data_IF_942293917033
#
_entry.id   IF_942293917033
#
_cell.length_a   1.000
_cell.length_b   1.000
_cell.length_c   1.000
_cell.angle_alpha   90.00
_cell.angle_beta   90.00
_cell.angle_gamma   90.00
#
_symmetry.space_group_name_H-M   'P 1'
#
loop_
_entity.id
_entity.type
_entity.pdbx_description
1 polymer ?
#
# COMPACT_ATOMS: atom_id res chain seq x y z
N UNK A 1 17.63 -56.32 62.45
CA UNK A 1 17.29 -55.64 61.05
C UNK A 1 15.71 -54.99 61.21
N UNK A 2 16.35 -53.91 61.55
CA UNK A 2 14.98 -52.84 61.77
C UNK A 2 15.02 -51.57 61.41
N UNK A 3 16.73 -50.98 61.76
CA UNK A 3 17.01 -49.84 61.38
C UNK A 3 16.92 -48.96 59.66
N UNK A 4 16.59 -49.83 58.58
CA UNK A 4 16.71 -49.52 57.46
C UNK A 4 14.87 -49.00 56.51
N UNK A 5 14.16 -49.93 57.56
CA UNK A 5 12.63 -49.71 57.41
C UNK A 5 12.13 -48.13 57.06
N UNK A 6 12.72 -47.77 58.61
CA UNK A 6 12.78 -46.00 58.86
C UNK A 6 12.98 -45.16 57.82
N UNK A 7 14.06 -45.64 57.91
CA UNK A 7 14.84 -44.07 56.68
C UNK A 7 14.45 -44.03 54.96
N UNK A 8 14.11 -45.64 54.44
CA UNK A 8 13.38 -45.67 53.44
C UNK A 8 11.94 -45.19 53.36
N UNK A 9 11.19 -44.65 54.52
CA UNK A 9 10.02 -44.15 54.28
C UNK A 9 9.75 -42.55 54.82
N UNK A 10 11.28 -42.03 55.79
CA UNK A 10 11.22 -40.98 56.02
C UNK A 10 11.84 -40.18 54.23
N UNK A 11 12.84 -40.86 53.94
CA UNK A 11 13.36 -40.18 52.75
C UNK A 11 12.59 -39.67 51.84
N UNK A 12 11.30 -41.15 51.33
CA UNK A 12 10.04 -40.95 51.10
C UNK A 12 9.10 -39.81 51.10
N UNK A 13 8.84 -39.25 52.67
CA UNK A 13 8.01 -38.80 53.11
C UNK A 13 8.52 -37.61 52.73
N UNK A 14 9.77 -36.46 52.87
CA UNK A 14 10.57 -35.65 52.75
C UNK A 14 10.47 -35.31 51.36
N UNK A 15 10.56 -36.73 50.29
CA UNK A 15 10.85 -36.09 48.89
C UNK A 15 9.12 -36.02 48.25
N UNK A 16 8.40 -36.01 49.00
CA UNK A 16 6.42 -36.03 48.66
C UNK A 16 6.75 -34.60 49.11
N UNK A 17 7.05 -34.32 50.26
CA UNK A 17 6.55 -32.86 51.21
C UNK A 17 7.69 -32.05 49.82
N UNK A 18 9.12 -31.95 49.68
CA UNK A 18 9.46 -31.24 49.09
C UNK A 18 9.00 -30.95 47.73
N UNK A 19 8.58 -32.33 46.68
CA UNK A 19 8.12 -31.92 45.75
C UNK A 19 6.77 -31.25 45.81
N UNK A 20 5.70 -31.65 46.77
CA UNK A 20 4.47 -30.66 47.02
C UNK A 20 4.87 -29.21 47.00
N UNK A 21 5.82 -28.67 48.22
CA UNK A 21 6.74 -27.59 48.09
C UNK A 21 7.05 -26.56 46.97
N UNK A 22 7.55 -27.82 45.97
CA UNK A 22 7.93 -26.85 44.39
C UNK A 22 6.60 -27.07 43.68
N UNK A 23 6.04 -27.86 43.62
CA UNK A 23 4.56 -27.61 42.57
C UNK A 23 3.63 -26.50 43.26
N UNK A 24 3.89 -26.20 44.48
CA UNK A 24 2.68 -24.82 45.09
C UNK A 24 3.65 -23.72 44.71
N UNK A 25 4.88 -23.61 44.51
CA UNK A 25 5.65 -23.01 44.11
C UNK A 25 5.83 -22.61 42.64
N UNK A 26 5.90 -23.65 41.85
CA UNK A 26 5.47 -23.22 40.46
C UNK A 26 4.11 -23.08 39.94
N UNK A 27 3.08 -23.18 40.36
CA UNK A 27 1.94 -23.39 40.36
C UNK A 27 1.31 -21.29 41.21
N UNK A 28 2.14 -20.99 42.00
CA UNK A 28 2.18 -19.37 42.65
C UNK A 28 2.85 -18.95 41.60
N UNK A 29 3.44 -18.96 40.83
CA UNK A 29 4.24 -18.01 39.83
C UNK A 29 3.47 -18.06 38.75
N UNK A 30 2.99 -19.40 37.95
CA UNK A 30 2.21 -19.17 37.24
C UNK A 30 1.19 -18.05 37.21
N UNK A 31 0.43 -18.40 38.42
CA UNK A 31 -0.54 -17.40 38.47
C UNK A 31 0.17 -15.73 38.69
N UNK A 32 1.09 -15.83 39.03
CA UNK A 32 1.37 -14.21 39.40
C UNK A 32 1.73 -13.64 37.91
N UNK A 33 2.42 -14.32 37.26
CA UNK A 33 2.75 -14.27 36.02
C UNK A 33 1.99 -14.08 34.62
N UNK A 34 0.61 -15.03 34.91
CA UNK A 34 -0.51 -14.95 33.82
C UNK A 34 -1.15 -13.22 34.24
N UNK A 35 -1.62 -12.96 35.78
CA UNK A 35 -2.11 -12.01 36.05
C UNK A 35 -1.24 -10.63 35.96
N UNK A 36 -0.18 -10.54 35.61
CA UNK A 36 0.81 -9.52 34.94
C UNK A 36 0.26 -9.38 33.81
N UNK A 37 0.41 -10.53 33.03
CA UNK A 37 0.22 -10.66 31.51
C UNK A 37 -0.97 -9.67 30.98
N UNK A 38 -1.86 -10.37 31.71
CA UNK A 38 -3.46 -9.59 31.57
C UNK A 38 -3.54 -8.29 32.20
N UNK A 39 -3.25 -8.03 32.87
CA UNK A 39 -3.02 -6.66 33.59
C UNK A 39 -2.06 -5.73 32.44
N UNK A 40 -0.92 -5.89 31.93
CA UNK A 40 -0.59 -5.45 31.08
C UNK A 40 -0.82 -5.33 30.02
N UNK A 41 -1.40 -5.97 29.01
CA UNK A 41 -2.42 -6.19 27.39
C UNK A 41 -3.31 -5.24 28.06
N UNK A 42 -3.92 -5.54 29.00
CA UNK A 42 -5.45 -4.57 29.74
C UNK A 42 -4.81 -3.20 29.19
N UNK A 43 -4.17 -2.27 30.21
CA UNK A 43 -3.67 -1.25 30.20
C UNK A 43 -2.66 -0.89 28.39
N UNK A 44 -1.74 -1.44 27.71
CA UNK A 44 -1.66 -1.35 26.62
C UNK A 44 -2.39 -1.11 25.47
N UNK A 45 -3.86 -1.85 25.90
CA UNK A 45 -5.09 -1.54 25.01
C UNK A 45 -5.88 -0.31 25.01
N UNK A 46 -5.86 0.04 26.51
CA UNK A 46 -6.89 1.13 26.82
C UNK A 46 -5.97 2.23 25.76
N UNK A 47 -4.42 2.56 26.04
CA UNK A 47 -3.56 3.35 25.97
C UNK A 47 -3.77 3.26 24.65
N UNK A 48 -3.72 2.62 23.58
CA UNK A 48 -3.42 2.57 22.46
C UNK A 48 -4.46 3.91 21.26
N UNK A 49 -4.27 4.84 21.31
CA UNK A 49 -4.24 5.74 20.48
C UNK A 49 -5.26 5.55 19.14
N UNK A 50 -6.75 4.80 18.62
CA UNK A 50 -6.99 4.74 17.38
C UNK A 50 -6.97 5.62 16.57
N UNK A 51 -5.35 5.56 16.04
CA UNK A 51 -4.96 6.24 14.85
C UNK A 51 -5.42 5.41 13.77
N UNK A 52 -6.57 5.76 13.03
CA UNK A 52 -7.03 5.35 11.98
C UNK A 52 -6.12 6.20 10.71
N UNK A 53 -5.98 5.65 9.68
CA UNK A 53 -5.07 6.26 8.71
C UNK A 53 -5.92 7.38 8.26
N UNK A 54 -5.13 8.52 8.08
CA UNK A 54 -5.58 9.78 7.57
C UNK A 54 -6.63 9.28 6.32
N UNK A 55 -7.64 10.10 6.08
CA UNK A 55 -8.94 9.32 5.12
C UNK A 55 -8.29 9.96 3.96
N UNK A 56 -8.31 8.95 3.04
CA UNK A 56 -7.86 9.22 1.45
C UNK A 56 -8.35 10.18 0.88
N UNK A 57 -7.83 11.26 0.33
CA UNK A 57 -8.86 12.41 -0.35
C UNK A 57 -8.01 11.98 -1.88
N UNK A 58 -9.54 11.21 -2.21
CA UNK A 58 -9.88 11.05 -3.68
C UNK A 58 -10.04 12.12 -4.33
N UNK A 59 -9.71 12.77 -5.59
CA UNK A 59 -10.30 13.44 -6.56
C UNK A 59 -11.77 13.01 -6.70
N UNK A 60 -12.70 14.98 -6.80
CA UNK A 60 -14.09 14.51 -7.70
C UNK A 60 -13.99 14.95 -8.92
N UNK A 61 -15.16 14.24 -9.33
CA UNK A 61 -15.30 14.10 -11.04
C UNK A 61 -15.72 15.77 -11.51
N UNK A 62 -16.01 16.85 -10.27
CA UNK A 62 -16.62 18.27 -10.63
C UNK A 62 -15.46 19.22 -10.08
N UNK A 63 -14.04 18.75 -10.03
CA UNK A 63 -13.31 20.00 -9.30
C UNK A 63 -13.22 20.81 -10.87
N UNK A 64 -12.98 21.55 -10.15
CA UNK A 64 -12.59 23.42 -11.40
C UNK A 64 -11.42 23.01 -12.30
N UNK A 65 -11.56 22.41 -13.41
CA UNK A 65 -10.59 22.19 -14.45
C UNK A 65 -9.35 23.28 -14.36
N UNK A 66 -8.40 23.71 -13.97
CA UNK A 66 -7.36 24.70 -14.10
C UNK A 66 -7.11 24.77 -15.38
N UNK A 67 -7.08 26.06 -15.91
CA UNK A 67 -7.07 26.50 -17.02
C UNK A 67 -5.26 26.03 -17.76
N UNK A 68 -5.09 25.90 -18.82
CA UNK A 68 -3.73 24.59 -18.82
C UNK A 68 -2.96 26.22 -18.99
N UNK A 69 -1.83 25.99 -18.65
CA UNK A 69 -0.62 27.58 -18.33
C UNK A 69 -0.78 27.74 -19.47
N UNK A 70 -0.96 28.72 -19.93
CA UNK A 70 -0.75 29.48 -21.42
C UNK A 70 0.55 29.15 -21.90
N UNK A 71 1.59 29.18 -20.83
CA UNK A 71 3.42 29.44 -21.31
C UNK A 71 4.28 28.27 -20.57
N UNK A 72 4.78 27.59 -20.61
CA UNK A 72 5.91 26.23 -20.51
C UNK A 72 6.70 27.64 -19.41
N UNK A 73 7.39 28.63 -19.98
CA UNK A 73 8.64 29.00 -19.86
C UNK A 73 8.41 29.25 -18.32
N UNK A 74 7.76 29.64 -17.47
CA UNK A 74 7.45 29.68 -16.31
C UNK A 74 6.83 29.40 -15.10
N UNK A 75 6.48 27.83 -15.98
CA UNK A 75 5.47 26.67 -15.36
C UNK A 75 6.71 25.93 -14.15
N UNK A 76 6.13 25.63 -12.95
CA UNK A 76 7.02 24.87 -11.87
C UNK A 76 5.63 24.42 -10.83
N UNK A 77 6.42 23.32 -10.50
CA UNK A 77 5.30 22.50 -9.55
C UNK A 77 4.24 22.98 -8.54
N UNK A 78 4.74 24.15 -8.32
CA UNK A 78 4.17 24.99 -7.10
C UNK A 78 2.96 26.08 -8.13
N UNK A 79 2.68 25.98 -9.32
CA UNK A 79 2.06 26.78 -9.97
C UNK A 79 1.27 26.14 -10.93
N UNK A 80 1.58 25.03 -11.50
CA UNK A 80 1.20 24.64 -12.47
C UNK A 80 0.46 22.89 -12.22
N UNK A 81 1.14 22.58 -10.81
CA UNK A 81 0.41 21.28 -10.58
C UNK A 81 -1.04 21.35 -9.68
N UNK A 82 -1.87 20.76 -10.22
CA UNK A 82 -2.88 20.88 -9.43
C UNK A 82 -3.33 19.68 -7.78
N UNK A 83 -2.57 20.19 -6.60
CA UNK A 83 -2.69 19.14 -5.42
C UNK A 83 -3.70 19.05 -4.93
N UNK A 84 -4.85 20.10 -5.37
CA UNK A 84 -6.85 19.47 -5.49
C UNK A 84 -6.68 18.26 -5.73
N UNK A 85 -6.81 17.89 -6.96
CA UNK A 85 -6.79 16.43 -7.15
C UNK A 85 -5.74 15.65 -7.45
N UNK A 86 -4.43 16.06 -6.69
CA UNK A 86 -3.61 15.29 -6.61
C UNK A 86 -2.71 15.12 -5.28
N UNK A 87 -2.93 14.89 -4.14
CA UNK A 87 -2.96 15.57 -2.76
C UNK A 87 -1.95 14.35 -2.44
N UNK A 88 -0.61 15.10 -1.76
CA UNK A 88 0.67 14.53 -1.44
C UNK A 88 0.41 12.86 -0.54
N UNK A 89 -0.41 12.78 0.35
CA UNK A 89 -0.46 12.58 1.72
C UNK A 89 -1.50 10.93 1.51
N UNK A 90 -1.99 11.24 0.19
CA UNK A 90 -3.36 9.85 0.09
C UNK A 90 -3.26 9.23 -0.85
N UNK A 91 -2.00 8.86 -1.70
CA UNK A 91 -1.32 8.10 -2.09
C UNK A 91 -2.30 8.64 -3.96
N UNK A 92 -1.08 8.74 -4.98
CA UNK A 92 -1.53 9.10 -6.13
C UNK A 92 -2.21 8.45 -6.95
N UNK A 93 -3.35 8.26 -7.26
CA UNK A 93 -4.06 7.34 -8.22
C UNK A 93 -3.43 7.43 -9.89
N UNK A 94 -3.33 7.09 -10.34
CA UNK A 94 -2.39 6.83 -11.76
C UNK A 94 -3.49 5.90 -12.69
N UNK A 95 -3.66 6.44 -13.83
CA UNK A 95 -4.88 5.99 -14.81
C UNK A 95 -3.67 5.96 -15.83
N UNK A 96 -3.50 4.56 -16.46
CA UNK A 96 -2.51 4.75 -17.67
C UNK A 96 -3.75 3.66 -18.86
N UNK A 97 -3.26 4.61 -19.84
CA UNK A 97 -4.14 4.80 -21.44
C UNK A 97 -3.89 3.22 -21.82
N UNK A 98 -4.74 2.79 -22.26
CA UNK A 98 -4.28 1.47 -23.16
C UNK A 98 -4.10 1.66 -24.58
N UNK A 99 -2.68 1.66 -24.97
CA UNK A 99 -1.93 1.96 -25.86
C UNK A 99 -2.77 1.26 -27.39
N UNK A 100 -3.11 0.00 -26.81
CA UNK A 100 -4.01 -0.56 -28.89
C UNK A 100 -5.40 0.27 -28.88
N UNK A 101 -5.46 1.17 -28.32
CA UNK A 101 -6.42 2.07 -28.87
C UNK A 101 -6.02 3.16 -29.56
N UNK A 102 -4.92 3.32 -29.65
CA UNK A 102 -4.30 4.43 -30.43
C UNK A 102 -3.24 3.64 -31.52
N UNK A 103 -3.20 4.30 -32.49
CA UNK A 103 -2.33 4.19 -34.04
C UNK A 103 -0.86 4.29 -33.46
N UNK A 104 -0.39 5.08 -32.11
CA UNK A 104 0.77 5.07 -31.70
C UNK A 104 1.27 3.67 -31.07
N UNK A 105 0.29 3.09 -30.08
CA UNK A 105 0.55 1.72 -29.70
C UNK A 105 1.20 0.43 -30.83
N UNK A 106 0.91 0.65 -31.56
CA UNK A 106 0.98 -0.37 -32.53
C UNK A 106 2.37 0.18 -33.04
N UNK A 107 3.17 0.53 -32.92
CA UNK A 107 4.73 1.24 -32.82
C UNK A 107 5.49 0.36 -31.94
N UNK A 108 4.88 -0.01 -30.99
CA UNK A 108 5.76 -0.46 -29.71
C UNK A 108 6.35 -1.64 -29.53
N UNK A 109 7.60 -1.96 -29.39
CA UNK A 109 8.01 -2.96 -29.52
C UNK A 109 7.10 -4.00 -28.19
N UNK A 110 6.52 -5.37 -28.21
CA UNK A 110 5.89 -6.11 -27.70
C UNK A 110 6.51 -6.62 -26.87
N UNK A 111 7.68 -6.80 -26.59
CA UNK A 111 8.61 -7.08 -25.00
C UNK A 111 8.66 -5.67 -24.40
N UNK A 112 8.75 -4.68 -24.92
CA UNK A 112 8.35 -2.87 -23.67
C UNK A 112 7.62 -3.02 -23.31
N UNK A 113 5.99 -3.46 -24.01
CA UNK A 113 4.75 -2.91 -24.05
C UNK A 113 4.27 -3.97 -22.60
N UNK A 114 4.76 -5.34 -22.89
CA UNK A 114 4.79 -6.82 -21.80
C UNK A 114 5.43 -6.15 -20.93
N UNK A 115 6.27 -5.73 -20.47
CA UNK A 115 7.06 -5.01 -19.33
C UNK A 115 6.31 -3.86 -18.81
N UNK A 116 6.18 -2.95 -19.56
CA UNK A 116 5.40 -1.89 -19.04
C UNK A 116 4.18 -2.39 -18.58
N UNK A 117 3.28 -3.17 -19.06
CA UNK A 117 1.62 -3.98 -18.37
C UNK A 117 2.11 -5.03 -17.47
N UNK A 118 2.68 -5.21 -17.20
CA UNK A 118 3.10 -6.18 -16.22
C UNK A 118 3.44 -5.30 -14.95
N UNK A 119 4.32 -4.59 -15.04
CA UNK A 119 5.18 -3.51 -14.08
C UNK A 119 3.50 -2.83 -13.61
N UNK A 120 2.76 -2.38 -14.29
CA UNK A 120 1.45 -1.49 -14.61
C UNK A 120 0.19 -2.20 -13.63
N UNK A 121 0.18 -3.68 -13.97
CA UNK A 121 -0.72 -4.36 -12.99
C UNK A 121 -0.24 -4.30 -11.66
N UNK A 122 1.08 -5.04 -11.50
CA UNK A 122 1.58 -4.87 -10.34
C UNK A 122 1.25 -4.05 -9.33
N UNK A 123 1.44 -2.28 -9.74
CA UNK A 123 1.81 -1.80 -9.16
C UNK A 123 0.26 -1.01 -8.36
N UNK A 124 0.11 -0.84 -7.21
CA UNK A 124 -1.00 -0.34 -6.32
C UNK A 124 -1.75 0.78 -6.38
N UNK A 125 -0.25 1.65 -7.02
CA UNK A 125 -0.71 3.22 -7.35
C UNK A 125 -1.96 3.52 -8.91
N UNK A 126 -2.07 2.36 -9.38
CA UNK A 126 -2.96 2.29 -10.75
C UNK A 126 -3.98 2.43 -10.71
N UNK A 127 -4.83 2.90 -11.26
CA UNK A 127 -6.07 2.87 -11.02
C UNK A 127 -6.89 2.72 -12.08
N UNK A 128 -7.99 1.88 -12.62
CA UNK A 128 -8.91 1.53 -14.22
C UNK A 128 -9.92 2.60 -13.83
N UNK A 129 -10.10 3.25 -12.74
CA UNK A 129 -11.24 4.41 -12.48
C UNK A 129 -10.41 5.88 -13.29
N UNK A 130 -10.41 6.65 -14.33
CA UNK A 130 -10.33 7.36 -15.07
C UNK A 130 -10.63 8.98 -13.80
N UNK A 131 -11.97 8.76 -13.26
CA UNK A 131 -12.36 9.93 -12.85
C UNK A 131 -12.13 9.77 -11.36
N UNK A 132 -11.21 8.92 -10.43
CA UNK A 132 -10.57 9.72 -8.75
C UNK A 132 -8.83 9.44 -9.53
N UNK A 133 -8.42 9.45 -10.83
CA UNK A 133 -7.23 9.57 -11.44
C UNK A 133 -6.61 10.73 -11.37
N UNK A 134 -5.37 11.29 -11.17
CA UNK A 134 -5.03 12.41 -10.76
C UNK A 134 -3.93 12.75 -11.47
N UNK A 135 -3.08 11.55 -12.05
CA UNK A 135 -2.28 11.49 -13.24
C UNK A 135 -2.40 10.43 -14.23
N UNK A 136 -2.28 10.87 -15.39
CA UNK A 136 -2.59 10.02 -16.72
C UNK A 136 -1.02 10.05 -17.24
N UNK A 137 -1.11 8.57 -17.58
CA UNK A 137 0.30 8.33 -18.63
C UNK A 137 0.00 7.48 -19.62
N UNK A 138 0.91 7.75 -20.89
CA UNK A 138 0.53 6.69 -21.96
C UNK A 138 2.18 6.66 -22.42
N UNK A 139 1.85 5.11 -22.79
CA UNK A 139 3.32 4.51 -23.41
C UNK A 139 3.53 4.86 -24.34
N UNK A 140 4.45 5.45 -24.93
CA UNK A 140 5.19 5.87 -26.09
C UNK A 140 6.50 5.55 -26.27
N UNK A 141 6.66 5.10 -27.71
CA UNK A 141 8.27 4.21 -27.76
C UNK A 141 8.63 4.72 -29.14
N UNK A 142 9.80 4.27 -29.30
CA UNK A 142 10.82 4.67 -30.63
C UNK A 142 9.97 4.02 -31.78
N UNK A 143 9.44 5.03 -32.80
CA UNK A 143 8.83 4.51 -33.89
C UNK A 143 9.94 3.94 -34.55
N UNK A 144 9.61 2.81 -35.04
CA UNK A 144 10.60 2.31 -36.29
C UNK A 144 10.20 2.75 -37.80
N UNK A 145 11.50 3.64 -38.69
CA UNK A 145 11.09 4.74 -39.50
C UNK A 145 10.76 4.12 -40.65
N UNK A 146 9.38 2.91 -41.20
CA UNK A 146 8.73 3.72 -42.11
C UNK A 146 7.37 4.32 -41.77
N UNK A 147 7.01 4.17 -40.75
CA UNK A 147 5.52 4.64 -40.47
C UNK A 147 5.22 6.05 -39.13
N UNK A 148 5.90 7.49 -39.97
CA UNK A 148 5.56 7.92 -39.56
C UNK A 148 4.00 9.61 -39.76
N UNK A 149 3.36 9.14 -39.43
CA UNK A 149 2.29 10.33 -38.79
C UNK A 149 3.02 10.92 -38.19
N UNK A 150 3.07 12.41 -39.04
CA UNK A 150 3.64 13.62 -38.24
C UNK A 150 3.96 13.73 -37.49
N UNK A 151 4.44 14.16 -36.59
CA UNK A 151 4.50 14.96 -35.18
C UNK A 151 3.34 15.76 -34.83
N UNK A 152 2.89 16.78 -35.43
CA UNK A 152 1.41 17.12 -35.72
C UNK A 152 0.30 16.08 -35.29
N UNK A 153 0.43 15.23 -35.91
CA UNK A 153 -0.68 14.07 -35.84
C UNK A 153 -0.88 13.60 -34.75
N UNK A 154 0.75 12.70 -33.83
CA UNK A 154 1.13 12.85 -32.34
C UNK A 154 0.45 13.37 -31.50
N UNK A 155 0.53 14.96 -31.67
CA UNK A 155 0.15 16.16 -30.94
C UNK A 155 -0.81 16.00 -30.80
N UNK A 156 -1.83 16.05 -32.17
CA UNK A 156 -3.06 15.75 -31.95
C UNK A 156 -4.21 14.54 -31.38
N UNK A 157 -3.39 13.70 -31.92
CA UNK A 157 -3.95 12.70 -30.95
C UNK A 157 -3.83 12.34 -29.48
N UNK A 158 -2.64 12.81 -28.97
CA UNK A 158 -2.48 13.60 -27.57
C UNK A 158 -3.52 14.35 -27.09
N UNK A 159 -3.72 15.03 -27.40
CA UNK A 159 -5.12 15.91 -27.12
C UNK A 159 -6.22 15.63 -27.42
N UNK A 160 -6.86 14.81 -27.90
CA UNK A 160 -7.96 13.40 -27.99
C UNK A 160 -7.76 13.10 -27.10
N UNK A 161 -6.72 12.13 -25.90
CA UNK A 161 -6.98 11.91 -24.84
C UNK A 161 -7.50 12.79 -23.89
N UNK A 162 -7.07 14.03 -23.73
CA UNK A 162 -7.85 14.38 -22.34
C UNK A 162 -9.00 15.29 -22.42
N UNK A 163 -9.74 15.00 -23.64
CA UNK A 163 -11.08 15.27 -24.17
C UNK A 163 -12.00 14.12 -23.76
N UNK A 164 -11.39 12.57 -24.07
CA UNK A 164 -12.25 11.61 -23.71
C UNK A 164 -12.17 11.09 -22.24
N UNK A 165 -11.51 11.31 -21.59
CA UNK A 165 -11.00 11.26 -20.19
C UNK A 165 -12.51 11.65 -19.15
N UNK A 166 -12.99 12.50 -19.73
CA UNK A 166 -14.00 13.56 -19.35
C UNK A 166 -15.70 12.66 -19.84
N UNK A 167 -15.77 11.83 -20.32
CA UNK A 167 -17.34 11.09 -20.94
C UNK A 167 -17.21 9.50 -20.54
N UNK A 168 -16.81 9.00 -19.65
CA UNK A 168 -16.87 7.74 -19.19
C UNK A 168 -17.02 7.91 -17.67
#
# INVERSE_FOLDING_TARGET
MLLNYGQHNFVKIVGRAVYYYFLNYVFYLILISSQTEHSYKELMAQNQPKLSLPIRLLPDKDDFSFPMPKSNRNCRLHNCFDYSRCPLTSGFPVYVYNSDQFNFGSSLDPLIKQAFESTVRANTYVTENANIACLYIVLVGEMQEPVMSKPTELEQQLHALTRNGKEQ
#
